data_IF_783385654308
#
_entry.id   IF_783385654308
#
_cell.length_a   1.000
_cell.length_b   1.000
_cell.length_c   1.000
_cell.angle_alpha   90.00
_cell.angle_beta   90.00
_cell.angle_gamma   90.00
#
_symmetry.space_group_name_H-M   'P 1'
#
loop_
_entity.id
_entity.type
_entity.pdbx_description
1 polymer ?
#
# COMPACT_ATOMS: atom_id res chain seq x y z
N UNK A 1 -7.85 7.68 -17.93
CA UNK A 1 -8.42 8.70 -17.17
C UNK A 1 -7.17 9.64 -15.94
N UNK A 2 -6.96 10.02 -14.89
CA UNK A 2 -6.31 10.55 -14.04
C UNK A 2 -7.09 10.46 -12.49
N UNK A 3 -5.58 10.39 -11.61
CA UNK A 3 -6.27 10.09 -10.10
C UNK A 3 -6.49 11.73 -10.09
N UNK A 4 -7.41 11.82 -9.14
CA UNK A 4 -8.12 13.00 -8.65
C UNK A 4 -7.56 13.68 -7.16
N UNK A 5 -7.48 14.84 -6.95
CA UNK A 5 -6.95 15.31 -5.52
C UNK A 5 -7.32 14.40 -4.38
N UNK A 6 -8.69 13.88 -4.54
CA UNK A 6 -9.53 12.83 -3.65
C UNK A 6 -8.90 11.41 -3.35
N UNK A 7 -8.07 11.11 -4.42
CA UNK A 7 -7.47 10.05 -4.79
C UNK A 7 -6.12 10.10 -4.13
N UNK A 8 -5.89 11.14 -4.77
CA UNK A 8 -4.09 11.91 -4.16
C UNK A 8 -4.30 12.19 -2.43
N UNK A 9 -4.82 12.63 -2.14
CA UNK A 9 -5.11 12.52 -0.81
C UNK A 9 -5.17 11.09 -0.02
N UNK A 10 -6.36 10.05 -0.51
CA UNK A 10 -6.67 9.02 0.22
C UNK A 10 -4.92 8.20 0.00
N UNK A 11 -4.45 8.20 -1.25
CA UNK A 11 -3.22 7.30 -1.66
C UNK A 11 -2.21 8.07 0.02
N UNK A 12 -1.85 9.49 -0.21
CA UNK A 12 -0.75 9.29 0.81
C UNK A 12 -1.27 9.33 1.99
N UNK A 13 -2.79 9.41 2.64
CA UNK A 13 -3.05 9.23 4.38
C UNK A 13 -2.29 8.00 4.69
N UNK A 14 -2.47 6.63 3.26
CA UNK A 14 -2.25 5.01 3.88
C UNK A 14 -0.85 4.71 3.58
N UNK A 15 -0.31 5.54 3.00
CA UNK A 15 1.89 5.28 2.23
C UNK A 15 2.30 5.89 3.15
N UNK A 16 1.75 7.06 4.03
CA UNK A 16 2.67 8.04 4.94
C UNK A 16 3.06 9.29 4.04
N UNK A 17 3.35 10.27 4.61
CA UNK A 17 4.25 11.78 3.90
C UNK A 17 5.45 11.98 4.59
N UNK A 18 6.41 11.85 3.53
CA UNK A 18 7.68 12.62 4.81
C UNK A 18 8.58 13.42 4.08
N UNK A 19 8.32 15.07 4.30
CA UNK A 19 8.70 16.17 3.52
C UNK A 19 9.92 16.57 3.18
N UNK A 20 10.88 15.70 4.55
CA UNK A 20 12.40 15.82 4.67
C UNK A 20 12.76 14.52 3.85
N UNK A 21 13.56 14.02 3.11
CA UNK A 21 14.42 12.92 2.67
C UNK A 21 14.87 12.32 4.22
N UNK A 22 14.97 10.32 3.44
CA UNK A 22 15.11 10.15 4.54
C UNK A 22 15.78 8.82 4.03
N UNK A 23 16.14 7.97 4.50
CA UNK A 23 17.03 6.05 4.19
C UNK A 23 15.61 5.68 4.49
N UNK A 24 15.47 5.18 3.31
CA UNK A 24 14.05 3.65 3.76
C UNK A 24 14.95 2.41 4.14
N UNK A 25 14.90 1.31 4.60
CA UNK A 25 15.11 0.15 4.79
C UNK A 25 16.54 -0.24 3.94
N UNK A 26 16.47 0.21 3.19
CA UNK A 26 16.94 -1.06 1.64
C UNK A 26 18.45 0.37 1.52
N UNK A 27 18.48 1.63 2.02
CA UNK A 27 18.98 2.65 2.41
C UNK A 27 19.33 3.73 1.32
N UNK A 28 18.23 3.60 0.84
CA UNK A 28 18.01 4.62 -0.76
C UNK A 28 17.01 5.76 -0.25
N UNK A 29 17.70 6.82 -0.75
CA UNK A 29 16.95 8.28 -0.33
C UNK A 29 16.16 8.54 -0.99
N UNK A 30 14.83 8.26 -0.16
CA UNK A 30 13.40 8.37 -0.21
C UNK A 30 12.79 9.91 0.08
N UNK A 31 11.50 10.63 -0.42
CA UNK A 31 10.72 11.87 0.12
C UNK A 31 10.01 11.92 -0.29
N UNK A 32 8.49 12.55 0.29
CA UNK A 32 7.14 12.33 -0.18
C UNK A 32 6.75 11.50 0.17
N UNK A 33 5.91 10.59 -0.70
CA UNK A 33 5.42 9.51 -0.66
C UNK A 33 5.83 8.27 -1.33
N UNK A 34 7.61 8.22 -0.92
CA UNK A 34 7.50 6.52 -1.09
C UNK A 34 8.92 7.19 -2.19
N UNK A 35 8.69 8.67 -2.97
CA UNK A 35 9.51 8.82 -4.12
C UNK A 35 10.63 8.60 -3.75
N UNK A 36 11.66 7.74 -5.09
CA UNK A 36 13.07 7.63 -4.65
C UNK A 36 13.80 8.17 -6.78
N UNK A 37 15.17 8.32 -6.16
CA UNK A 37 15.48 8.58 -7.44
C UNK A 37 15.33 7.73 -8.79
N UNK A 38 15.08 6.33 -8.55
CA UNK A 38 15.00 5.54 -9.40
C UNK A 38 13.73 5.74 -10.07
N UNK A 39 12.55 6.18 -9.44
CA UNK A 39 11.03 6.68 -9.96
C UNK A 39 11.34 7.49 -11.01
N UNK A 40 12.27 8.03 -11.31
CA UNK A 40 12.97 9.59 -11.95
C UNK A 40 12.78 10.69 -11.29
N UNK A 41 12.71 12.15 -12.04
CA UNK A 41 12.43 13.20 -11.30
C UNK A 41 11.65 13.46 -10.17
N UNK A 42 12.10 14.23 -8.91
CA UNK A 42 13.52 15.13 -8.15
C UNK A 42 14.20 13.72 -8.41
N UNK A 43 15.93 13.88 -8.68
CA UNK A 43 16.84 13.27 -7.92
C UNK A 43 16.60 13.52 -6.05
N UNK A 44 16.39 12.22 -5.63
CA UNK A 44 16.57 12.85 -4.04
C UNK A 44 17.97 12.72 -3.29
N UNK A 45 18.20 13.83 -2.78
CA UNK A 45 19.44 13.56 -2.28
C UNK A 45 19.65 14.18 -1.09
N UNK A 46 20.39 13.52 0.20
CA UNK A 46 20.34 13.74 1.72
C UNK A 46 20.15 15.47 2.04
N UNK A 47 19.34 15.65 3.21
CA UNK A 47 19.10 16.73 3.34
C UNK A 47 18.37 17.49 2.66
N UNK A 48 17.05 17.28 1.23
CA UNK A 48 16.35 17.57 0.76
C UNK A 48 14.95 17.98 1.17
N UNK A 49 14.74 18.60 0.82
CA UNK A 49 13.30 19.13 1.50
C UNK A 49 12.22 19.44 0.42
N UNK A 50 11.15 19.12 0.41
CA UNK A 50 10.21 19.31 -0.39
C UNK A 50 9.03 20.19 0.34
N UNK A 51 7.69 20.64 -0.17
CA UNK A 51 6.17 21.30 0.57
C UNK A 51 5.60 20.19 0.02
N UNK A 52 4.55 20.36 0.68
CA UNK A 52 3.43 19.10 0.30
C UNK A 52 2.33 19.49 -0.71
N UNK A 53 2.92 20.52 -1.47
CA UNK A 53 2.38 20.68 -2.93
C UNK A 53 3.47 20.02 -3.94
N UNK A 54 4.44 20.41 -3.58
CA UNK A 54 5.71 19.55 -4.27
C UNK A 54 5.10 17.61 -4.12
N UNK A 55 5.04 17.44 -3.19
CA UNK A 55 4.93 15.88 -2.74
C UNK A 55 3.59 15.54 -3.69
N UNK A 56 2.92 16.38 -3.59
CA UNK A 56 1.53 16.17 -3.89
C UNK A 56 1.77 15.59 -5.90
N UNK A 57 2.56 16.97 -6.30
CA UNK A 57 2.84 17.28 -7.81
C UNK A 57 3.74 15.28 -7.95
N UNK A 58 4.97 14.98 -6.99
CA UNK A 58 5.65 13.90 -7.54
C UNK A 58 4.47 12.67 -7.70
N UNK A 59 4.15 12.61 -6.09
CA UNK A 59 3.22 11.87 -6.49
C UNK A 59 2.31 11.55 -7.64
N UNK A 60 1.75 12.34 -8.33
CA UNK A 60 0.83 12.22 -9.05
C UNK A 60 1.82 11.94 -10.22
N UNK A 61 2.79 12.66 -10.23
CA UNK A 61 3.85 11.84 -11.75
C UNK A 61 4.16 10.33 -11.15
N UNK A 62 4.64 9.79 -10.27
CA UNK A 62 4.77 8.38 -10.23
C UNK A 62 3.73 7.70 -10.50
N UNK A 63 2.54 8.16 -9.85
CA UNK A 63 1.43 6.94 -10.35
C UNK A 63 0.67 6.57 -12.17
N UNK A 64 1.46 7.91 -12.75
CA UNK A 64 1.09 7.54 -14.11
C UNK A 64 1.23 6.34 -14.56
N UNK A 65 2.18 5.60 -14.38
CA UNK A 65 2.52 4.19 -14.76
C UNK A 65 1.06 3.59 -14.22
N UNK A 66 0.84 3.70 -13.41
CA UNK A 66 -0.59 2.96 -12.24
C UNK A 66 -2.00 3.24 -13.16
N UNK A 67 -1.94 4.56 -13.41
CA UNK A 67 -3.26 5.07 -14.07
C UNK A 67 -3.57 4.32 -15.80
N UNK A 68 -2.15 4.71 -16.68
CA UNK A 68 -2.13 4.12 -17.77
C UNK A 68 -2.66 2.35 -17.41
N UNK A 69 -2.03 2.00 -16.56
CA UNK A 69 -2.17 -0.14 -16.75
C UNK A 69 -3.40 0.21 -16.44
N UNK A 70 -3.90 0.80 -15.58
CA UNK A 70 -5.66 0.65 -14.83
C UNK A 70 -6.26 0.85 -15.73
N UNK A 71 -6.25 2.06 -17.10
CA UNK A 71 -6.97 2.25 -17.64
C UNK A 71 -6.98 1.39 -18.82
N UNK A 72 -5.52 0.66 -19.07
CA UNK A 72 -5.69 -0.35 -20.12
C UNK A 72 -6.33 -1.81 -19.87
N UNK A 73 -7.17 -1.66 -18.54
CA UNK A 73 -7.14 -2.93 -17.66
C UNK A 73 -8.98 -2.72 -18.16
N UNK A 74 -9.32 -1.74 -17.93
CA UNK A 74 -10.71 -1.51 -18.07
C UNK A 74 -11.52 -1.38 -19.16
N UNK A 75 -12.67 -2.48 -19.09
CA UNK A 75 -13.28 -3.04 -20.23
C UNK A 75 -15.10 -2.13 -20.52
N UNK A 76 -15.09 -1.25 -18.90
CA UNK A 76 -16.20 -0.78 -18.86
C UNK A 76 -15.87 0.92 -18.27
N UNK A 77 -16.81 2.05 -18.25
CA UNK A 77 -16.83 3.11 -17.91
C UNK A 77 -16.71 2.85 -16.13
N UNK A 78 -15.83 3.31 -15.75
CA UNK A 78 -15.70 4.03 -14.45
C UNK A 78 -16.13 5.08 -13.83
N UNK A 79 -16.67 5.36 -13.10
CA UNK A 79 -16.34 7.17 -12.16
C UNK A 79 -15.51 7.47 -11.53
N UNK A 80 -14.87 8.62 -11.76
CA UNK A 80 -13.15 9.01 -10.63
C UNK A 80 -13.05 8.44 -9.56
N UNK A 81 -13.91 8.53 -8.50
CA UNK A 81 -14.09 7.69 -7.63
C UNK A 81 -14.07 6.49 -7.92
N UNK A 82 -14.26 5.73 -8.65
CA UNK A 82 -13.88 3.99 -8.59
C UNK A 82 -12.63 4.01 -9.38
N UNK A 83 -12.43 5.01 -10.47
CA UNK A 83 -10.75 4.98 -10.63
C UNK A 83 -9.79 5.06 -10.16
N UNK A 84 -9.99 6.27 -8.86
CA UNK A 84 -9.30 6.45 -7.60
C UNK A 84 -8.52 5.14 -6.99
N UNK A 85 -10.13 4.94 -6.57
CA UNK A 85 -9.95 3.37 -5.42
C UNK A 85 -9.02 2.20 -6.95
N UNK A 86 -9.38 2.01 -7.79
CA UNK A 86 -8.47 0.88 -9.10
C UNK A 86 -6.91 1.51 -8.72
N UNK A 87 -6.79 2.73 -8.83
CA UNK A 87 -5.20 3.34 -8.54
C UNK A 87 -4.57 2.81 -7.75
N UNK A 88 -4.93 4.02 -6.48
CA UNK A 88 -4.99 2.68 -5.09
C UNK A 88 -4.86 1.63 -4.53
N UNK A 89 -5.17 1.01 -4.93
CA UNK A 89 -5.36 -0.80 -5.22
C UNK A 89 -3.80 -1.03 -5.40
N UNK A 90 -4.07 -0.38 -7.08
CA UNK A 90 -2.82 -1.21 -8.41
C UNK A 90 -1.66 -0.55 -7.22
N UNK A 91 -1.63 0.67 -6.78
CA UNK A 91 -0.19 1.65 -5.99
C UNK A 91 -0.14 0.49 -4.82
N UNK A 92 -0.72 -0.03 -3.72
CA UNK A 92 -0.32 -0.94 -2.88
C UNK A 92 -0.34 -2.29 -3.21
N UNK A 93 -1.26 -3.28 -4.34
CA UNK A 93 -0.48 -4.78 -4.38
C UNK A 93 0.23 -4.58 -5.70
N UNK A 94 0.00 -3.54 -6.61
CA UNK A 94 0.75 -4.12 -8.14
C UNK A 94 -0.79 -4.30 -8.48
N UNK A 95 -0.03 -3.77 -10.06
CA UNK A 95 -0.97 -4.02 -11.36
C UNK A 95 -0.90 -5.09 -11.65
N UNK A 96 -0.11 -6.24 -12.07
CA UNK A 96 -0.13 -7.77 -12.05
C UNK A 96 -1.01 -8.58 -10.51
N UNK A 97 -1.05 -8.32 -9.94
CA UNK A 97 -2.12 -8.51 -8.79
C UNK A 97 -3.28 -8.01 -9.21
N UNK A 98 -3.71 -6.55 -9.40
CA UNK A 98 -4.83 -6.08 -10.08
C UNK A 98 -5.45 -7.14 -10.77
N UNK A 99 -4.83 -6.87 -12.03
CA UNK A 99 -5.01 -7.45 -13.30
C UNK A 99 -5.79 -9.13 -13.29
N UNK A 100 -5.05 -9.65 -11.95
CA UNK A 100 -5.49 -11.44 -11.84
C UNK A 100 -6.40 -11.28 -10.77
N UNK A 101 -7.11 -10.34 -10.24
CA UNK A 101 -8.12 -9.99 -8.70
C UNK A 101 -9.27 -10.34 -9.51
N UNK A 102 -9.81 -10.97 -8.37
CA UNK A 102 -11.59 -11.08 -8.93
C UNK A 102 -12.14 -9.89 -9.04
N UNK A 103 -11.52 -9.01 -8.13
CA UNK A 103 -11.75 -7.49 -8.48
C UNK A 103 -12.17 -6.67 -9.32
N UNK A 104 -11.32 -7.06 -10.41
CA UNK A 104 -10.93 -5.88 -11.73
C UNK A 104 -12.21 -6.82 -12.62
N UNK A 105 -12.12 -8.09 -12.47
CA UNK A 105 -13.13 -9.00 -13.06
C UNK A 105 -14.64 -8.77 -12.86
N UNK A 106 -14.96 -8.20 -11.64
CA UNK A 106 -16.29 -7.54 -11.22
C UNK A 106 -16.31 -5.93 -11.44
N UNK A 107 -15.29 -5.70 -11.76
CA UNK A 107 -15.38 -4.24 -12.78
C UNK A 107 -15.90 -4.54 -14.03
N UNK A 108 -15.19 -5.23 -14.84
CA UNK A 108 -15.56 -5.46 -16.29
C UNK A 108 -16.38 -6.13 -16.67
N UNK A 109 -17.42 -6.75 -15.54
CA UNK A 109 -18.93 -7.25 -15.86
C UNK A 109 -19.52 -6.14 -15.55
N UNK A 110 -19.17 -5.15 -14.67
CA UNK A 110 -20.32 -4.01 -14.62
C UNK A 110 -21.36 -4.20 -13.16
N UNK A 111 -20.48 -5.01 -12.35
CA UNK A 111 -21.00 -5.68 -10.83
C UNK A 111 -20.01 -5.01 -10.25
N UNK A 112 -20.09 -3.41 -9.40
CA UNK A 112 -19.92 -2.56 -9.41
C UNK A 112 -20.56 -2.95 -7.50
N UNK A 113 -21.25 -3.78 -7.59
CA UNK A 113 -21.49 -3.40 -6.12
C UNK A 113 -21.42 -5.01 -5.14
N UNK A 114 -20.56 -5.77 -5.78
CA UNK A 114 -19.07 -6.70 -5.27
C UNK A 114 -18.46 -6.21 -5.20
N UNK A 115 -18.00 -5.13 -5.73
CA UNK A 115 -16.66 -4.66 -5.58
C UNK A 115 -15.72 -4.32 -4.02
N UNK A 116 -16.78 -3.45 -3.30
CA UNK A 116 -16.19 -3.71 -2.13
C UNK A 116 -16.19 -4.76 -1.39
N UNK A 117 -17.17 -5.77 -0.94
CA UNK A 117 -16.86 -6.96 -0.68
C UNK A 117 -15.96 -7.79 -1.18
N UNK A 118 -15.05 -7.74 -2.57
CA UNK A 118 -13.80 -8.14 -3.31
C UNK A 118 -12.81 -7.21 -2.62
N UNK A 119 -12.34 -5.96 -2.13
CA UNK A 119 -11.69 -5.10 -1.57
C UNK A 119 -11.09 -5.71 -0.53
N UNK A 120 -11.98 -6.34 0.52
CA UNK A 120 -11.98 -6.90 1.57
C UNK A 120 -11.51 -8.40 1.67
N UNK A 121 -10.95 -8.71 0.71
CA UNK A 121 -10.25 -10.14 1.11
C UNK A 121 -9.18 -9.92 0.53
N UNK A 122 -8.66 -8.80 0.09
CA UNK A 122 -6.76 -7.95 0.26
C UNK A 122 -6.72 -7.13 1.90
N UNK A 123 -7.02 -8.30 2.88
CA UNK A 123 -6.17 -7.85 3.88
C UNK A 123 -5.36 -8.42 4.58
N UNK A 124 -4.84 -9.09 3.95
CA UNK A 124 -3.08 -9.92 4.50
C UNK A 124 -2.48 -9.98 4.03
N UNK A 125 -0.89 -9.77 5.19
CA UNK A 125 0.19 -9.83 4.63
C UNK A 125 0.95 -10.82 5.00
N UNK A 126 1.60 -12.15 4.40
CA UNK A 126 2.38 -13.32 5.07
C UNK A 126 1.09 -14.50 5.68
N UNK A 127 -0.20 -14.62 5.18
CA UNK A 127 -1.01 -15.50 5.68
C UNK A 127 -2.01 -14.77 6.95
N UNK A 128 -1.61 -13.87 7.54
CA UNK A 128 -2.25 -12.94 8.51
C UNK A 128 -2.97 -11.70 8.18
N UNK A 129 -4.09 -11.18 8.96
CA UNK A 129 -4.28 -10.25 8.86
C UNK A 129 -4.20 -8.54 9.25
N UNK A 130 -3.71 -8.03 8.67
CA UNK A 130 -2.82 -6.51 9.23
C UNK A 130 -4.34 -5.62 9.37
N UNK A 131 -4.18 -5.06 10.27
CA UNK A 131 -5.19 -4.03 10.64
C UNK A 131 -5.15 -2.28 9.65
N UNK A 132 -4.13 -2.42 9.20
CA UNK A 132 -3.75 -0.90 8.71
C UNK A 132 -4.53 -1.60 6.92
N UNK A 133 -3.92 -2.86 6.76
CA UNK A 133 -4.71 -2.79 5.48
C UNK A 133 -6.20 -3.36 5.31
N UNK A 134 -6.90 -3.74 6.30
CA UNK A 134 -8.75 -3.43 6.90
C UNK A 134 -8.68 -2.11 6.74
N UNK A 135 -8.12 -1.56 7.23
CA UNK A 135 -8.43 0.13 7.25
C UNK A 135 -8.25 0.89 5.92
N UNK A 136 -7.26 0.62 5.12
CA UNK A 136 -7.22 0.91 4.14
C UNK A 136 -8.40 -0.06 2.89
N UNK A 137 -8.59 -1.08 3.19
CA UNK A 137 -9.63 -1.69 1.99
C UNK A 137 -11.05 -1.05 2.28
N UNK A 138 -11.65 -0.78 4.06
CA UNK A 138 -12.50 -0.24 3.93
C UNK A 138 -12.84 1.52 3.58
N UNK A 139 -11.48 2.35 3.84
CA UNK A 139 -11.84 2.90 3.22
C UNK A 139 -11.86 3.71 1.78
N UNK A 140 -11.14 2.46 0.92
CA UNK A 140 -11.15 2.73 -0.43
C UNK A 140 -12.75 1.91 -0.45
N UNK A 141 -13.65 0.81 0.17
CA UNK A 141 -14.64 0.51 -0.26
C UNK A 141 -15.49 1.81 0.04
N UNK A 142 -14.99 2.79 1.08
CA UNK A 142 -16.54 3.92 0.65
C UNK A 142 -16.43 4.64 -0.24
N UNK A 143 -14.86 4.76 -0.67
CA UNK A 143 -14.19 6.10 -1.60
C UNK A 143 -15.22 5.76 -3.28
N UNK A 144 -15.46 3.93 -3.50
CA UNK A 144 -15.90 3.45 -4.36
C UNK A 144 -17.55 3.87 -4.08
N UNK A 145 -18.05 4.12 -3.48
CA UNK A 145 -19.66 3.89 -3.21
C UNK A 145 -19.96 5.66 -3.35
N UNK A 146 -18.51 6.82 -3.78
CA UNK A 146 -19.12 8.08 -3.57
C UNK A 146 -19.67 8.76 -2.23
N UNK A 147 -19.27 8.08 -1.38
CA UNK A 147 -20.01 8.61 -0.08
C UNK A 147 -18.54 9.55 0.69
N UNK A 148 -18.95 10.78 0.59
CA UNK A 148 -17.55 11.72 0.53
C UNK A 148 -17.31 11.47 2.13
N UNK A 149 -16.04 11.38 2.75
CA UNK A 149 -15.54 11.17 3.48
C UNK A 149 -15.40 12.22 4.19
N UNK A 150 -16.66 13.01 4.55
CA UNK A 150 -16.63 14.51 5.12
C UNK A 150 -17.83 14.07 6.18
N UNK A 151 -18.83 13.26 6.43
CA UNK A 151 -19.24 12.82 7.31
C UNK A 151 -18.55 11.81 8.79
N UNK A 152 -19.25 12.31 9.82
CA UNK A 152 -18.43 11.26 10.59
C UNK A 152 -19.31 9.97 10.82
N UNK A 153 -18.73 8.59 10.61
CA UNK A 153 -19.40 7.37 10.52
C UNK A 153 -19.95 7.40 12.08
N UNK A 154 -21.21 7.66 12.51
CA UNK A 154 -21.96 7.74 13.83
C UNK A 154 -22.57 6.76 13.91
N UNK A 155 -23.12 5.73 12.92
CA UNK A 155 -23.88 4.48 13.15
C UNK A 155 -23.25 3.24 13.05
N UNK A 156 -22.43 3.19 12.81
CA UNK A 156 -21.97 1.63 13.05
C UNK A 156 -20.91 1.07 14.42
N UNK A 157 -20.66 2.00 14.81
CA UNK A 157 -19.79 1.80 16.23
C UNK A 157 -20.47 2.16 17.63
N UNK A 158 -22.38 2.39 17.40
CA UNK A 158 -23.30 1.73 18.34
C UNK A 158 -23.37 0.40 18.56
N UNK A 159 -22.61 -0.31 17.62
CA UNK A 159 -23.24 -1.72 17.83
C UNK A 159 -22.44 -2.72 18.19
N UNK A 160 -21.31 -2.22 18.57
CA UNK A 160 -19.94 -2.98 18.62
C UNK A 160 -19.16 -2.11 20.01
N UNK A 161 -19.88 -1.93 21.29
CA UNK A 161 -19.46 -1.86 22.77
C UNK A 161 -18.47 -2.83 23.09
N UNK A 162 -17.50 -3.39 23.00
CA UNK A 162 -17.17 -4.19 23.73
C UNK A 162 -17.00 -4.32 24.79
N UNK A 163 -17.72 -5.46 25.52
CA UNK A 163 -17.70 -5.53 26.70
C UNK A 163 -16.84 -5.38 27.87
N UNK A 164 -16.51 -4.08 28.60
CA UNK A 164 -14.66 -4.55 29.33
C UNK A 164 -14.81 -5.56 30.19
N UNK A 165 -13.83 -6.20 29.97
CA UNK A 165 -12.85 -7.25 31.04
C UNK A 165 -12.68 -6.65 32.43
N UNK A 166 -13.30 -7.30 33.03
CA UNK A 166 -13.19 -7.19 34.53
C UNK A 166 -11.65 -7.09 35.11
N UNK A 167 -11.21 -6.13 35.86
CA UNK A 167 -9.96 -6.12 36.32
C UNK A 167 -9.49 -7.22 36.66
N UNK A 168 -9.12 -8.15 36.45
CA UNK A 168 -7.88 -9.20 36.98
C UNK A 168 -6.24 -8.80 37.10
N UNK A 169 -6.24 -8.63 38.50
CA UNK A 169 -4.89 -8.51 39.70
C UNK A 169 -3.40 -8.81 38.82
N UNK A 170 -2.84 -7.76 38.88
CA UNK A 170 -1.32 -7.92 39.02
C UNK A 170 -0.57 -9.29 38.81
N UNK A 171 0.09 -9.70 37.62
CA UNK A 171 1.10 -10.65 37.21
C UNK A 171 2.29 -9.98 37.85
N UNK A 172 2.83 -10.58 38.50
CA UNK A 172 4.66 -10.14 39.36
C UNK A 172 5.34 -10.52 38.17
N UNK A 173 6.29 -9.96 37.97
CA UNK A 173 7.47 -10.38 37.27
C UNK A 173 7.92 -12.11 37.27
N UNK A 174 7.81 -12.64 35.90
CA UNK A 174 8.49 -14.12 35.84
C UNK A 174 9.65 -13.51 34.61
N UNK A 175 10.90 -14.46 35.07
CA UNK A 175 12.16 -14.35 34.57
C UNK A 175 12.51 -14.61 33.37
N UNK A 176 11.48 -15.19 32.34
CA UNK A 176 11.55 -15.88 31.23
C UNK A 176 11.05 -14.60 29.80
N UNK A 177 10.63 -13.80 30.34
CA UNK A 177 10.39 -12.57 28.98
C UNK A 177 12.01 -12.25 28.12
N UNK A 178 12.92 -12.53 28.63
CA UNK A 178 14.29 -12.11 28.15
C UNK A 178 14.93 -12.92 27.27
N UNK A 179 14.52 -14.48 26.98
CA UNK A 179 15.12 -15.19 25.66
C UNK A 179 14.87 -14.93 24.44
N UNK A 180 13.49 -14.43 24.16
CA UNK A 180 13.18 -14.29 22.94
C UNK A 180 13.44 -13.34 22.11
N UNK A 181 14.19 -12.62 22.86
CA UNK A 181 15.09 -11.31 21.48
C UNK A 181 16.32 -11.61 20.76
N UNK A 182 16.72 -12.75 20.71
CA UNK A 182 17.89 -13.11 20.08
C UNK A 182 17.52 -13.55 19.36
N UNK A 183 16.68 -14.78 18.45
CA UNK A 183 16.53 -15.60 17.61
C UNK A 183 15.74 -14.94 16.40
N UNK A 184 15.00 -13.64 16.18
CA UNK A 184 15.06 -13.11 15.23
C UNK A 184 15.67 -12.29 14.20
N UNK A 185 17.20 -12.27 14.29
CA UNK A 185 18.04 -11.25 13.36
C UNK A 185 18.03 -12.24 11.98
N UNK A 186 18.57 -13.35 12.30
CA UNK A 186 19.01 -14.05 11.22
C UNK A 186 17.98 -14.62 9.95
N UNK A 187 17.10 -14.69 9.99
CA UNK A 187 15.52 -15.49 9.09
C UNK A 187 15.01 -14.05 7.55
N UNK A 188 15.41 -12.82 7.39
CA UNK A 188 15.73 -12.20 6.65
C UNK A 188 16.84 -12.08 5.15
N UNK A 189 17.72 -12.13 5.69
CA UNK A 189 18.79 -12.80 4.85
C UNK A 189 18.64 -13.71 4.02
N UNK A 190 18.06 -14.95 4.08
CA UNK A 190 18.16 -16.21 3.29
C UNK A 190 16.71 -16.13 2.46
N UNK A 191 15.69 -15.10 2.61
CA UNK A 191 14.63 -15.16 1.69
C UNK A 191 15.60 -14.22 0.15
N UNK A 192 16.17 -13.40 0.59
CA UNK A 192 16.83 -12.70 -0.56
C UNK A 192 17.59 -13.54 -1.72
N UNK A 193 18.13 -14.44 -1.01
CA UNK A 193 19.03 -15.50 -1.88
C UNK A 193 18.41 -16.60 -2.56
N UNK A 194 16.84 -16.65 -2.51
CA UNK A 194 15.97 -17.61 -3.24
C UNK A 194 15.03 -16.75 -3.97
N UNK A 195 14.99 -15.46 -3.98
CA UNK A 195 14.03 -14.50 -5.23
C UNK A 195 14.99 -14.60 -6.28
N UNK A 196 16.54 -14.15 -6.35
CA UNK A 196 17.46 -13.89 -7.26
C UNK A 196 17.20 -14.89 -8.45
N UNK A 197 17.72 -16.59 -8.24
CA UNK A 197 16.98 -16.98 -9.60
C UNK A 197 15.61 -17.43 -10.75
N UNK A 198 14.54 -16.49 -9.08
CA UNK A 198 13.48 -17.21 -10.23
C UNK A 198 13.12 -16.25 -11.35
N UNK A 199 14.00 -15.15 -11.30
CA UNK A 199 13.53 -13.51 -11.93
C UNK A 199 14.67 -13.79 -12.88
N UNK A 200 15.37 -14.67 -13.04
CA UNK A 200 16.27 -14.67 -14.04
C UNK A 200 16.28 -15.95 -15.19
N UNK A 201 14.96 -16.50 -14.60
CA UNK A 201 13.88 -17.74 -15.50
C UNK A 201 13.03 -17.27 -16.68
N UNK A 202 12.40 -16.47 -15.64
CA UNK A 202 11.09 -15.45 -16.75
C UNK A 202 11.40 -14.55 -17.60
N UNK A 203 12.28 -14.79 -18.55
CA UNK A 203 12.36 -14.20 -20.16
C UNK A 203 11.23 -13.81 -20.74
N UNK A 204 10.73 -12.68 -21.21
CA UNK A 204 10.69 -12.30 -22.21
C UNK A 204 9.75 -11.13 -22.19
N UNK A 205 8.85 -10.59 -21.36
CA UNK A 205 8.18 -9.75 -21.04
C UNK A 205 8.72 -8.46 -20.34
N UNK A 206 10.12 -8.32 -19.37
CA UNK A 206 10.60 -7.12 -18.50
C UNK A 206 11.50 -6.65 -19.77
N UNK A 207 11.53 -6.41 -20.74
CA UNK A 207 12.69 -5.42 -21.69
C UNK A 207 12.30 -4.31 -21.73
N UNK A 208 11.28 -3.57 -21.00
CA UNK A 208 10.84 -2.33 -21.57
C UNK A 208 11.05 -1.64 -19.48
N UNK A 209 11.09 -2.27 -18.72
CA UNK A 209 11.30 -2.00 -17.73
C UNK A 209 12.62 -2.49 -16.79
N UNK A 210 13.57 -1.35 -16.31
CA UNK A 210 15.05 -2.03 -16.06
C UNK A 210 14.43 -2.22 -14.24
N UNK A 211 15.25 -3.33 -14.80
CA UNK A 211 14.78 -4.58 -13.62
C UNK A 211 15.22 -3.89 -12.11
N UNK A 212 15.84 -3.48 -12.03
CA UNK A 212 16.14 -2.08 -10.73
C UNK A 212 14.86 -1.26 -9.73
N UNK A 213 14.00 -0.86 -10.79
CA UNK A 213 13.08 -0.55 -10.57
C UNK A 213 11.92 -1.03 -10.16
N UNK A 214 11.61 -2.14 -10.76
CA UNK A 214 10.86 -3.24 -9.93
C UNK A 214 11.02 -3.96 -8.49
N UNK A 215 12.32 -4.20 -8.98
CA UNK A 215 12.62 -4.81 -7.32
C UNK A 215 12.63 -3.64 -6.37
N UNK A 216 13.11 -2.64 -6.42
CA UNK A 216 13.04 -1.33 -5.76
C UNK A 216 11.85 -1.24 -5.41
N UNK A 217 10.86 -1.14 -5.70
CA UNK A 217 9.56 -0.51 -5.57
C UNK A 217 8.77 -2.16 -4.70
N UNK A 218 9.29 -2.93 -4.83
CA UNK A 218 8.49 -4.25 -4.20
C UNK A 218 9.52 -3.95 -2.75
N UNK A 219 10.49 -4.01 -2.98
CA UNK A 219 11.62 -4.01 -1.38
C UNK A 219 11.46 -2.39 -1.21
N UNK A 220 10.12 -1.17 -0.91
CA UNK A 220 10.17 -0.31 -0.21
C UNK A 220 9.16 -0.18 0.35
N UNK A 221 8.18 -1.00 -0.63
CA UNK A 221 6.56 -1.61 -0.59
C UNK A 221 6.54 -2.67 1.11
N UNK A 222 6.90 -3.63 1.15
CA UNK A 222 7.86 -4.46 1.81
C UNK A 222 8.34 -3.68 2.98
N UNK A 223 9.06 -2.84 3.09
CA UNK A 223 9.72 -2.09 4.14
C UNK A 223 8.78 -1.08 4.59
N UNK A 224 7.86 -0.78 4.20
CA UNK A 224 6.69 0.48 4.91
C UNK A 224 6.03 -0.56 5.08
N UNK A 225 5.50 -1.94 5.06
CA UNK A 225 5.23 -2.44 6.01
C UNK A 225 5.37 -3.18 7.42
N UNK A 226 6.89 -3.44 7.24
CA UNK A 226 7.57 -3.55 7.99
C UNK A 226 7.48 -2.29 9.42
N UNK A 227 7.97 -0.81 9.27
CA UNK A 227 8.60 0.02 9.98
C UNK A 227 7.11 0.40 10.34
N UNK A 228 5.54 0.34 9.67
CA UNK A 228 4.04 0.02 10.39
C UNK A 228 4.37 -0.66 11.68
N UNK A 229 5.01 -2.05 11.46
CA UNK A 229 4.90 -3.14 12.82
C UNK A 229 5.18 -2.67 14.03
N UNK A 230 6.04 -1.26 13.72
CA UNK A 230 7.50 -1.20 14.84
C UNK A 230 6.55 -0.10 15.62
N UNK A 231 5.42 0.75 15.60
CA UNK A 231 5.03 1.81 15.96
C UNK A 231 3.74 1.06 16.46
#
# INVERSE_FOLDING_TARGET
>A
MKTSAAGIKHIREFEGERLKAYKCSAGVWTIGVGHTSAAGSPSVTEGMTITAAESATILARDLAAFELGVDRMLEVEVTQAQFDVLVSFAFNCGLGALKKSTLLKRVNEGNFDAVPAELMKWTKAGGKEVAGLVRRRRAEAKLWRGVDTEQPVDILEARLKPEQPKASKSITQSKEANAAVAAGGLGTIALVQEVIPLVKEGGSILSAMNTTVAILVVICVAAGAIWWFRK
#
